data_IF_489263331394
#
_entry.id   IF_489263331394
#
_cell.length_a   1.000
_cell.length_b   1.000
_cell.length_c   1.000
_cell.angle_alpha   90.00
_cell.angle_beta   90.00
_cell.angle_gamma   90.00
#
_symmetry.space_group_name_H-M   'P 1'
#
loop_
_entity.id
_entity.type
_entity.pdbx_description
1 polymer ?
#
# COMPACT_ATOMS: atom_id res chain seq x y z
N UNK A 1 6.13 -1.04 7.44
CA UNK A 1 4.29 -1.75 7.40
C UNK A 1 4.85 -3.17 7.11
N UNK A 2 4.93 -3.92 7.64
CA UNK A 2 4.62 -5.36 7.12
C UNK A 2 4.05 -6.43 7.97
N UNK A 3 3.22 -7.19 7.38
CA UNK A 3 2.41 -7.97 8.41
C UNK A 3 3.30 -9.53 8.30
N UNK A 4 3.12 -9.86 9.66
CA UNK A 4 3.97 -10.67 10.05
C UNK A 4 3.66 -12.13 10.50
N UNK A 5 3.25 -13.46 10.16
CA UNK A 5 2.98 -14.40 10.94
C UNK A 5 3.99 -15.83 11.04
N UNK A 6 3.40 -16.38 12.59
CA UNK A 6 4.58 -17.28 12.98
C UNK A 6 3.44 -18.41 13.30
N UNK A 7 3.75 -19.61 12.38
CA UNK A 7 2.49 -20.57 12.49
C UNK A 7 2.56 -21.56 13.71
N UNK A 8 3.60 -21.52 14.83
CA UNK A 8 3.74 -21.80 16.30
C UNK A 8 2.58 -21.26 16.90
N UNK A 9 2.23 -20.08 17.14
CA UNK A 9 1.49 -19.61 17.58
C UNK A 9 -0.12 -19.45 17.21
N UNK A 10 0.06 -19.98 15.74
CA UNK A 10 -1.49 -19.73 15.15
C UNK A 10 -2.61 -20.85 15.78
N UNK A 11 -4.17 -20.87 15.83
CA UNK A 11 -4.61 -22.01 16.58
C UNK A 11 -5.66 -22.43 15.64
N UNK A 12 -5.39 -21.71 14.21
CA UNK A 12 -6.64 -22.26 12.96
C UNK A 12 -7.83 -21.60 13.43
N UNK A 13 -7.90 -20.55 13.71
CA UNK A 13 -9.74 -20.51 14.07
C UNK A 13 -10.08 -20.09 12.47
N UNK A 14 -9.31 -19.13 11.71
CA UNK A 14 -10.13 -18.93 10.45
C UNK A 14 -10.29 -17.69 10.35
N UNK A 15 -10.25 -17.08 11.61
CA UNK A 15 -10.95 -15.47 11.91
C UNK A 15 -10.42 -14.44 10.75
N UNK A 16 -9.04 -15.00 10.76
CA UNK A 16 -8.17 -14.03 10.04
C UNK A 16 -8.45 -13.83 8.59
N UNK A 17 -8.90 -14.84 8.17
CA UNK A 17 -9.72 -15.07 6.22
C UNK A 17 -11.16 -13.90 6.78
N UNK A 18 -11.92 -14.11 8.08
CA UNK A 18 -13.12 -13.37 8.10
C UNK A 18 -13.11 -11.84 8.41
N UNK A 19 -11.92 -11.66 8.84
CA UNK A 19 -11.48 -10.38 9.56
C UNK A 19 -11.29 -9.53 8.15
N UNK A 20 -10.67 -10.27 6.82
CA UNK A 20 -9.82 -9.54 5.96
C UNK A 20 -10.66 -8.41 5.27
N UNK A 21 -10.25 -6.95 5.17
CA UNK A 21 -11.02 -6.16 4.68
C UNK A 21 -10.94 -6.43 3.20
N UNK A 22 -9.66 -7.10 3.00
CA UNK A 22 -9.88 -7.05 1.11
C UNK A 22 -10.18 -8.93 0.96
N UNK A 23 -10.73 -8.88 -0.09
CA UNK A 23 -11.69 -9.90 -0.80
C UNK A 23 -10.42 -10.71 -0.70
N UNK A 24 -10.72 -12.29 -0.67
CA UNK A 24 -10.06 -13.17 -0.88
C UNK A 24 -8.26 -13.27 -0.86
N UNK A 25 -8.06 -12.41 -0.11
CA UNK A 25 -6.60 -11.87 0.27
C UNK A 25 -5.63 -13.25 1.42
N UNK A 26 -6.43 -13.80 2.54
CA UNK A 26 -5.97 -14.45 2.90
C UNK A 26 -6.63 -16.05 3.44
N UNK A 27 -6.00 -17.05 3.36
CA UNK A 27 -6.20 -17.77 3.05
C UNK A 27 -5.68 -18.90 4.35
N UNK A 28 -6.48 -19.54 4.83
CA UNK A 28 -6.06 -20.93 6.01
C UNK A 28 -6.56 -22.10 5.42
N UNK A 29 -4.89 -22.69 5.34
CA UNK A 29 -5.19 -23.76 5.20
C UNK A 29 -5.45 -25.08 5.94
N UNK A 30 -6.05 -25.97 6.42
CA UNK A 30 -6.66 -26.69 7.26
C UNK A 30 -6.03 -28.26 7.65
N UNK A 31 -5.41 -28.98 6.35
CA UNK A 31 -5.57 -29.54 5.72
C UNK A 31 -3.91 -30.58 6.22
N UNK A 32 -3.75 -31.03 7.35
CA UNK A 32 -2.55 -31.43 8.29
C UNK A 32 -1.26 -30.61 8.28
N UNK A 33 -1.12 -31.17 9.29
CA UNK A 33 0.36 -30.15 9.98
C UNK A 33 1.50 -30.85 8.67
N UNK A 34 2.45 -29.96 7.85
CA UNK A 34 3.37 -29.99 7.39
C UNK A 34 4.56 -29.66 8.50
N UNK A 35 5.32 -30.80 8.18
CA UNK A 35 6.19 -30.17 9.39
C UNK A 35 7.74 -28.91 8.68
N UNK A 36 7.55 -27.91 9.09
CA UNK A 36 8.81 -27.12 8.43
C UNK A 36 9.42 -26.33 9.91
N UNK A 37 10.57 -26.39 9.79
CA UNK A 37 11.43 -25.54 10.91
C UNK A 37 10.99 -24.12 10.91
N UNK A 38 10.65 -23.29 10.11
CA UNK A 38 10.26 -22.03 9.98
C UNK A 38 9.39 -21.49 10.62
N UNK A 39 8.44 -22.78 10.97
CA UNK A 39 7.20 -22.23 11.50
C UNK A 39 7.23 -21.95 13.15
N UNK A 40 8.70 -22.09 13.89
CA UNK A 40 8.81 -21.15 14.74
C UNK A 40 9.42 -19.97 14.83
N UNK A 41 9.65 -19.42 13.54
CA UNK A 41 9.42 -17.98 13.46
C UNK A 41 8.85 -17.14 12.68
N UNK A 42 9.52 -15.96 13.03
CA UNK A 42 7.55 -15.01 12.49
C UNK A 42 8.79 -14.76 10.79
N UNK A 43 7.80 -15.02 10.08
CA UNK A 43 7.48 -14.97 8.36
C UNK A 43 7.11 -13.63 8.08
N UNK A 44 7.58 -13.10 6.86
CA UNK A 44 7.32 -11.90 6.54
C UNK A 44 6.12 -11.63 5.39
N UNK A 45 4.98 -11.66 5.30
CA UNK A 45 4.23 -12.29 4.96
C UNK A 45 3.53 -11.42 3.78
N UNK A 46 3.76 -9.99 4.09
CA UNK A 46 3.68 -8.62 3.03
C UNK A 46 4.76 -7.51 3.55
N UNK A 47 5.26 -6.86 2.86
CA UNK A 47 5.52 -5.54 2.94
C UNK A 47 5.55 -4.54 2.66
N UNK A 48 4.80 -3.34 2.32
CA UNK A 48 4.89 -1.98 1.60
C UNK A 48 5.71 -1.19 2.06
N UNK A 49 6.63 -0.80 0.72
CA UNK A 49 7.15 -0.02 0.33
C UNK A 49 6.69 1.68 0.61
N UNK A 50 7.25 2.54 1.57
CA UNK A 50 6.61 4.07 1.39
C UNK A 50 7.34 4.87 0.02
N UNK A 51 6.15 5.77 -0.27
CA UNK A 51 6.46 6.52 -1.61
C UNK A 51 6.85 7.81 -0.80
N UNK A 52 8.23 8.40 -0.70
CA UNK A 52 8.42 9.86 -0.93
C UNK A 52 7.88 10.96 -1.70
N UNK A 53 6.94 11.85 -1.16
CA UNK A 53 6.65 13.18 -1.54
C UNK A 53 7.92 13.42 -3.12
N UNK A 54 7.84 13.95 -3.93
CA UNK A 54 8.63 14.07 -4.89
C UNK A 54 9.28 15.68 -4.72
N UNK A 55 8.08 16.51 -4.23
CA UNK A 55 8.64 18.12 -3.46
C UNK A 55 9.29 17.97 -2.30
N UNK A 56 8.76 17.59 -1.22
CA UNK A 56 9.66 17.72 0.30
C UNK A 56 10.26 16.19 0.67
N UNK A 57 9.97 15.32 0.01
CA UNK A 57 11.01 13.71 0.28
C UNK A 57 10.29 13.00 1.28
N UNK A 58 9.01 13.64 2.13
CA UNK A 58 8.23 12.88 3.31
C UNK A 58 7.04 11.94 2.68
N UNK A 59 7.45 10.36 3.65
CA UNK A 59 6.84 9.03 3.30
C UNK A 59 5.19 9.53 3.48
N UNK A 60 4.77 9.47 2.60
CA UNK A 60 3.21 9.31 3.11
C UNK A 60 1.75 8.06 2.02
N UNK A 61 2.64 7.69 1.69
CA UNK A 61 1.78 6.64 1.30
C UNK A 61 2.74 5.44 0.45
N UNK A 62 1.58 3.98 0.46
CA UNK A 62 2.28 3.11 0.13
C UNK A 62 2.59 3.40 -1.08
N UNK A 63 3.44 2.83 -2.13
CA UNK A 63 4.20 3.08 -3.59
C UNK A 63 3.32 2.37 -4.59
N UNK A 64 2.85 0.78 -3.96
CA UNK A 64 1.74 0.16 -4.84
C UNK A 64 0.16 1.51 -5.01
N UNK A 65 -0.20 2.05 -3.78
CA UNK A 65 -1.54 3.20 -3.55
C UNK A 65 -1.13 4.12 -4.26
N UNK A 66 0.12 4.59 -4.36
CA UNK A 66 0.83 5.82 -5.05
C UNK A 66 0.44 5.63 -6.44
N UNK A 67 0.71 4.29 -6.90
CA UNK A 67 0.93 3.94 -8.67
C UNK A 67 -0.91 3.57 -9.12
N UNK A 68 -1.48 2.91 -8.13
CA UNK A 68 -2.73 2.54 -8.40
C UNK A 68 -3.39 3.51 -8.76
N UNK A 69 -3.62 4.64 -7.92
CA UNK A 69 -3.87 6.30 -8.00
C UNK A 69 -3.59 6.96 -9.08
N UNK A 70 -2.24 6.85 -9.21
CA UNK A 70 -1.80 7.48 -10.34
C UNK A 70 -2.43 6.84 -12.28
N UNK A 71 -2.05 5.62 -11.81
CA UNK A 71 -2.98 4.93 -13.31
C UNK A 71 -4.42 5.18 -13.66
N UNK A 72 -5.26 5.86 -12.60
CA UNK A 72 -6.50 5.62 -12.37
C UNK A 72 -6.65 6.63 -12.70
N UNK A 73 -6.22 8.27 -12.39
CA UNK A 73 -6.16 9.29 -12.83
C UNK A 73 -5.05 10.27 -14.04
N UNK A 74 -4.33 8.88 -13.90
CA UNK A 74 -3.62 9.95 -15.31
C UNK A 74 -4.56 10.07 -16.68
N UNK A 75 -5.37 9.53 -17.28
CA UNK A 75 -6.22 9.76 -18.23
C UNK A 75 -7.42 10.62 -18.10
N UNK A 76 -7.61 10.98 -16.88
CA UNK A 76 -8.73 11.85 -16.65
C UNK A 76 -8.00 13.43 -16.56
N UNK A 77 -6.83 13.61 -15.95
CA UNK A 77 -6.03 15.01 -16.38
C UNK A 77 -5.38 14.80 -17.26
N UNK A 78 -5.65 13.90 -18.75
CA UNK A 78 -4.89 14.64 -20.03
C UNK A 78 -3.77 14.81 -19.70
N UNK A 79 -2.91 15.97 -20.54
CA UNK A 79 -1.74 17.00 -20.94
C UNK A 79 -1.70 17.71 -19.76
N UNK A 80 -2.53 17.59 -18.39
CA UNK A 80 -2.23 18.82 -17.71
C UNK A 80 -1.29 18.50 -16.45
N UNK A 81 0.13 18.82 -16.82
CA UNK A 81 1.51 18.38 -16.26
C UNK A 81 1.60 18.81 -14.81
N UNK A 82 0.91 19.42 -14.52
CA UNK A 82 0.78 20.23 -12.83
C UNK A 82 -0.05 19.14 -12.07
N UNK A 83 -1.37 18.72 -12.60
CA UNK A 83 -2.16 17.93 -12.03
C UNK A 83 -2.11 16.80 -11.88
N UNK A 84 -0.81 16.04 -12.60
CA UNK A 84 -0.26 14.76 -12.89
C UNK A 84 0.64 14.91 -11.87
N UNK A 85 1.08 15.73 -11.60
CA UNK A 85 2.76 15.68 -11.01
C UNK A 85 2.20 15.90 -9.31
N UNK A 86 1.10 16.55 -9.04
CA UNK A 86 0.01 16.11 -7.58
C UNK A 86 -0.12 14.60 -7.25
N UNK A 87 -0.17 13.81 -7.99
CA UNK A 87 -0.49 12.16 -7.34
C UNK A 87 0.54 11.77 -6.72
N UNK A 88 1.60 12.52 -6.93
CA UNK A 88 2.96 12.26 -6.32
C UNK A 88 3.68 12.74 -5.34
N UNK A 89 2.16 13.69 -5.03
CA UNK A 89 2.72 14.66 -3.49
C UNK A 89 2.20 14.53 -1.99
N UNK A 90 2.45 14.43 -1.52
CA UNK A 90 1.86 14.20 0.03
C UNK A 90 0.74 15.82 -0.15
N UNK A 91 -0.38 15.34 0.83
CA UNK A 91 -1.11 16.52 0.85
C UNK A 91 -0.92 18.26 0.99
N UNK A 92 -0.11 18.50 2.09
CA UNK A 92 0.85 19.63 1.89
C UNK A 92 1.41 20.39 0.50
N UNK A 93 1.73 19.74 0.52
CA UNK A 93 2.61 19.95 -1.52
C UNK A 93 1.78 19.94 -2.53
N UNK A 94 0.86 18.89 -2.25
CA UNK A 94 -0.43 18.93 -3.48
C UNK A 94 -0.99 20.48 -3.04
N UNK A 95 -1.36 20.44 -2.17
CA UNK A 95 -2.33 21.76 -2.24
C UNK A 95 -1.14 23.18 -2.87
N UNK A 96 -0.06 23.48 -2.21
CA UNK A 96 1.29 24.20 -2.92
C UNK A 96 1.06 24.13 -4.45
N UNK A 97 1.07 23.02 -5.29
CA UNK A 97 1.35 22.70 -6.74
C UNK A 97 0.14 23.15 -7.56
N UNK A 98 -0.59 22.93 -6.91
CA UNK A 98 -2.34 23.22 -7.27
C UNK A 98 -2.14 25.11 -7.02
N UNK A 99 -2.16 25.73 -5.56
CA UNK A 99 -1.88 26.88 -6.18
C UNK A 99 -1.29 27.82 -7.00
N UNK A 100 -0.08 27.10 -7.34
CA UNK A 100 1.02 27.71 -7.69
C UNK A 100 0.69 27.67 -9.81
N UNK A 101 0.05 26.28 -9.99
CA UNK A 101 -0.61 26.04 -11.26
C UNK A 101 -1.75 27.08 -11.77
N UNK A 102 -2.43 27.54 -10.91
CA UNK A 102 -3.45 28.64 -10.86
C UNK A 102 -3.07 29.97 -10.95
N UNK A 103 -1.54 30.40 -10.91
CA UNK A 103 -1.55 31.97 -10.67
C UNK A 103 -0.81 31.61 -12.35
N UNK A 104 -0.10 30.52 -12.62
CA UNK A 104 0.66 30.80 -14.21
C UNK A 104 -0.79 30.53 -15.18
N UNK A 105 -1.67 30.16 -14.77
CA UNK A 105 -2.92 30.54 -16.24
C UNK A 105 -3.62 31.64 -16.16
#
# INVERSE_FOLDING_TARGET
NALKFNASLCTTCGYCEVSCAEKDTLKLTRSGMEFNPNYFEYQTMAKDELFACIECGKEFATKKAVEKIANLMKPKFGNDESKIKTLYCCADCKAKVMIEAMRKG
#
